data_IF_391263357233
#
_entry.id   IF_391263357233
#
_cell.length_a   1.000
_cell.length_b   1.000
_cell.length_c   1.000
_cell.angle_alpha   90.00
_cell.angle_beta   90.00
_cell.angle_gamma   90.00
#
_symmetry.space_group_name_H-M   'P 1'
#
loop_
_entity.id
_entity.type
_entity.pdbx_description
1 polymer ?
#
# COMPACT_ATOMS: atom_id res chain seq x y z
N UNK A 1 23.23 -35.35 72.52
CA UNK A 1 22.25 -34.64 72.36
C UNK A 1 21.99 -33.09 71.59
N UNK A 2 21.64 -32.84 70.59
CA UNK A 2 21.19 -32.30 69.72
C UNK A 2 22.19 -30.64 69.96
N UNK A 3 22.86 -30.76 68.59
CA UNK A 3 23.68 -29.14 68.46
C UNK A 3 22.84 -28.65 67.36
N UNK A 4 22.66 -27.21 67.60
CA UNK A 4 21.68 -26.64 66.94
C UNK A 4 22.60 -25.56 66.08
N UNK A 5 21.94 -25.32 64.96
CA UNK A 5 22.79 -24.51 64.21
C UNK A 5 22.88 -23.41 63.93
N UNK A 6 23.65 -22.58 63.86
CA UNK A 6 23.89 -20.58 63.85
C UNK A 6 23.44 -20.73 62.61
N UNK A 7 22.56 -19.36 62.65
CA UNK A 7 22.00 -18.80 61.43
C UNK A 7 23.03 -17.73 60.43
N UNK A 8 23.49 -18.16 59.86
CA UNK A 8 24.50 -17.54 58.86
C UNK A 8 23.81 -17.21 57.40
N UNK A 9 24.10 -15.89 57.02
CA UNK A 9 23.19 -14.87 56.06
C UNK A 9 24.17 -15.33 55.08
N UNK A 10 23.22 -15.90 53.82
CA UNK A 10 23.60 -16.11 52.52
C UNK A 10 23.90 -15.16 51.96
N UNK A 11 24.95 -14.80 51.52
CA UNK A 11 25.20 -13.96 50.17
C UNK A 11 25.02 -14.52 48.75
N UNK A 12 24.23 -13.98 47.84
CA UNK A 12 23.91 -14.30 46.71
C UNK A 12 25.25 -13.87 45.90
N UNK A 13 25.72 -14.62 45.43
CA UNK A 13 26.55 -14.58 44.25
C UNK A 13 26.35 -14.57 42.93
N UNK A 14 26.11 -13.31 42.49
CA UNK A 14 26.63 -13.28 41.07
C UNK A 14 27.02 -13.86 40.25
N UNK A 15 26.40 -15.12 39.74
CA UNK A 15 27.33 -16.32 38.51
C UNK A 15 26.34 -17.13 37.95
N UNK A 16 25.55 -16.35 36.75
CA UNK A 16 25.02 -18.07 35.94
C UNK A 16 23.63 -18.41 35.89
N UNK A 17 22.65 -17.59 35.69
CA UNK A 17 21.56 -17.52 35.51
C UNK A 17 21.44 -18.26 33.98
N UNK A 18 20.68 -19.37 33.37
CA UNK A 18 21.23 -19.45 31.90
C UNK A 18 20.24 -18.55 30.85
N UNK A 19 21.24 -18.25 30.09
CA UNK A 19 20.83 -17.33 29.14
C UNK A 19 19.93 -17.51 28.11
N UNK A 20 18.64 -16.65 28.35
CA UNK A 20 17.19 -17.54 27.21
C UNK A 20 17.93 -16.73 26.25
N UNK A 21 18.61 -16.98 25.34
CA UNK A 21 18.78 -16.18 24.17
C UNK A 21 16.87 -15.63 23.60
N UNK A 22 16.76 -14.41 24.33
CA UNK A 22 15.83 -13.85 23.41
C UNK A 22 16.40 -13.84 21.83
N UNK A 23 15.67 -14.76 21.07
CA UNK A 23 15.70 -14.44 19.57
C UNK A 23 15.95 -12.74 19.09
N UNK A 24 16.94 -12.71 18.69
CA UNK A 24 17.58 -11.74 17.73
C UNK A 24 15.95 -11.51 16.88
N UNK A 25 15.51 -10.43 16.43
CA UNK A 25 14.76 -9.89 15.89
C UNK A 25 15.11 -10.26 14.31
N UNK A 26 15.50 -11.25 13.51
CA UNK A 26 16.03 -10.93 12.29
C UNK A 26 15.39 -10.03 11.68
N UNK A 27 15.50 -8.99 10.73
CA UNK A 27 14.80 -8.19 9.95
C UNK A 27 14.38 -9.02 8.79
N UNK A 28 13.81 -9.96 9.07
CA UNK A 28 13.31 -10.93 7.57
C UNK A 28 11.84 -10.10 7.18
N UNK A 29 11.57 -10.54 5.83
CA UNK A 29 10.37 -9.73 5.41
C UNK A 29 8.89 -10.18 5.73
N UNK A 30 9.24 -11.15 6.23
CA UNK A 30 8.05 -11.40 7.30
C UNK A 30 7.69 -10.89 8.73
N UNK A 31 8.81 -10.03 9.48
CA UNK A 31 9.03 -9.37 10.62
C UNK A 31 8.92 -7.90 10.36
N UNK A 32 8.68 -7.60 8.82
CA UNK A 32 8.86 -5.81 8.50
C UNK A 32 7.37 -5.95 9.24
N UNK A 33 7.02 -5.00 9.89
CA UNK A 33 5.93 -3.99 10.57
C UNK A 33 5.23 -3.56 9.53
N UNK A 34 4.20 -3.65 9.22
CA UNK A 34 2.88 -2.95 8.20
C UNK A 34 3.38 -1.83 8.23
N UNK A 35 3.73 -0.93 9.37
CA UNK A 35 3.99 0.48 9.82
C UNK A 35 5.01 0.82 8.55
N UNK A 36 6.26 -0.20 8.14
CA UNK A 36 6.63 0.73 7.51
C UNK A 36 6.55 0.50 5.74
N UNK A 37 5.65 0.43 5.62
CA UNK A 37 4.85 0.24 3.88
C UNK A 37 3.69 0.53 3.86
N UNK A 38 3.28 2.01 3.40
CA UNK A 38 1.72 2.79 3.10
C UNK A 38 1.06 1.64 1.89
N UNK A 39 -0.23 1.63 2.69
CA UNK A 39 -1.04 0.82 1.67
C UNK A 39 -1.57 1.83 0.44
N UNK A 40 -1.78 1.27 -0.66
CA UNK A 40 -2.51 2.46 -1.70
C UNK A 40 -3.21 3.17 -1.62
N UNK A 41 -4.58 3.04 -0.58
CA UNK A 41 -5.35 3.98 0.06
C UNK A 41 -4.25 5.20 0.60
N UNK A 42 -3.20 5.32 1.67
CA UNK A 42 -2.33 6.06 2.14
C UNK A 42 -1.66 6.81 1.26
N UNK A 43 -0.77 6.05 0.15
CA UNK A 43 -0.51 6.17 -0.85
C UNK A 43 -1.18 7.78 -2.16
N UNK A 44 -2.17 7.08 -2.54
CA UNK A 44 -3.15 7.89 -2.74
C UNK A 44 -3.63 9.47 -2.16
N UNK A 45 -4.03 8.77 -0.81
CA UNK A 45 -3.91 10.48 0.03
C UNK A 45 -3.19 11.21 0.06
N UNK A 46 -1.43 10.84 -0.18
CA UNK A 46 -0.66 11.39 0.12
C UNK A 46 -0.20 12.28 -1.10
N UNK A 47 -0.12 11.49 -2.25
CA UNK A 47 0.05 11.95 -3.81
C UNK A 47 -1.30 12.87 -3.99
N UNK A 48 -2.99 12.45 -3.55
CA UNK A 48 -3.56 13.78 -3.61
C UNK A 48 -3.25 15.09 -2.91
N UNK A 49 -2.93 14.93 -1.65
CA UNK A 49 -2.11 15.86 -0.86
C UNK A 49 -1.14 17.00 -1.25
N UNK A 50 -0.23 16.55 -2.24
CA UNK A 50 0.66 17.13 -2.44
C UNK A 50 0.16 17.63 -4.18
N UNK A 51 -0.84 16.84 -4.65
CA UNK A 51 -1.35 17.34 -5.96
C UNK A 51 -2.53 18.88 -5.93
N UNK A 52 -2.75 19.06 -4.64
CA UNK A 52 -3.54 19.88 -4.63
C UNK A 52 -2.93 20.70 -4.04
N UNK A 53 -1.38 20.80 -4.03
CA UNK A 53 -0.83 22.05 -3.85
C UNK A 53 0.09 22.30 -4.95
N UNK A 54 0.13 21.60 -6.16
CA UNK A 54 0.52 21.94 -7.33
C UNK A 54 0.17 23.40 -8.17
N UNK A 55 0.53 24.71 -8.32
CA UNK A 55 -0.05 25.21 -9.01
C UNK A 55 -1.00 25.24 -10.31
N UNK A 56 -2.25 25.69 -10.38
CA UNK A 56 -3.17 25.21 -11.43
C UNK A 56 -3.62 24.06 -11.91
N UNK A 57 -3.21 22.56 -11.08
CA UNK A 57 -3.79 21.37 -10.92
C UNK A 57 -5.00 21.34 -10.60
N UNK A 58 -5.58 21.58 -8.94
CA UNK A 58 -6.79 21.33 -8.62
C UNK A 58 -7.75 21.79 -9.40
N UNK A 59 -7.98 22.56 -10.40
CA UNK A 59 -8.88 22.41 -11.58
C UNK A 59 -9.63 21.11 -12.11
N UNK A 60 -8.35 20.45 -12.19
CA UNK A 60 -8.56 19.13 -12.75
C UNK A 60 -9.45 17.74 -11.78
N UNK A 61 -9.36 17.85 -10.34
CA UNK A 61 -10.23 17.26 -9.75
C UNK A 61 -12.00 17.83 -9.73
N UNK A 62 -11.45 18.87 -10.20
CA UNK A 62 -13.09 19.29 -10.44
C UNK A 62 -14.08 19.17 -11.50
N UNK A 63 -13.00 19.01 -12.31
CA UNK A 63 -13.81 18.16 -14.41
C UNK A 63 -13.93 16.51 -13.92
N UNK A 64 -13.14 16.02 -13.41
CA UNK A 64 -13.02 14.70 -13.23
C UNK A 64 -14.33 14.42 -12.27
N UNK A 65 -14.51 15.24 -11.01
CA UNK A 65 -15.83 14.66 -10.38
C UNK A 65 -17.15 15.31 -11.36
N UNK A 66 -17.51 16.07 -12.13
CA UNK A 66 -18.38 16.64 -12.69
C UNK A 66 -18.91 16.04 -14.02
N UNK A 67 -17.80 14.88 -14.20
CA UNK A 67 -17.85 14.09 -16.11
C UNK A 67 -18.68 12.57 -15.79
N UNK A 68 -19.53 12.26 -14.83
CA UNK A 68 -20.55 11.31 -15.14
C UNK A 68 -21.21 10.90 -13.32
N UNK A 69 -21.78 11.99 -13.02
CA UNK A 69 -22.71 11.07 -11.72
C UNK A 69 -23.80 11.95 -11.11
N UNK A 70 -25.16 11.76 -10.96
CA UNK A 70 -25.88 12.26 -10.20
C UNK A 70 -25.13 12.96 -8.72
N UNK A 71 -25.42 14.11 -8.72
CA UNK A 71 -25.00 15.00 -7.09
C UNK A 71 -24.71 14.58 -5.59
N UNK A 72 -25.57 12.59 -5.87
CA UNK A 72 -25.64 12.39 -4.46
C UNK A 72 -24.78 11.65 -3.92
N UNK A 73 -23.60 10.98 -4.50
CA UNK A 73 -22.36 10.17 -4.34
C UNK A 73 -20.87 11.07 -4.87
N UNK A 74 -20.66 11.92 -4.50
CA UNK A 74 -19.14 12.45 -4.71
C UNK A 74 -18.01 11.16 -4.07
N UNK A 75 -18.08 10.45 -4.50
CA UNK A 75 -17.05 9.32 -3.62
C UNK A 75 -15.82 10.18 -2.60
N UNK A 76 -15.71 10.50 -1.57
CA UNK A 76 -15.01 11.14 -0.77
C UNK A 76 -13.54 10.16 -0.12
N UNK A 77 -13.42 9.03 -1.40
CA UNK A 77 -11.95 8.39 -1.80
C UNK A 77 -10.95 9.01 -2.15
N UNK A 78 -9.96 8.97 -1.89
CA UNK A 78 -8.42 9.35 -2.70
C UNK A 78 -8.31 8.55 -4.11
N UNK A 79 -8.67 7.01 -3.89
CA UNK A 79 -8.01 6.77 -4.37
C UNK A 79 -9.18 6.74 -5.63
N UNK A 80 -9.98 6.46 -5.66
CA UNK A 80 -11.87 6.78 -7.13
C UNK A 80 -11.25 8.24 -7.34
N UNK A 81 -10.75 9.39 -6.97
CA UNK A 81 -10.80 10.68 -6.87
C UNK A 81 -9.21 10.82 -8.07
N UNK A 82 -8.11 9.69 -7.54
CA UNK A 82 -6.75 9.83 -8.65
C UNK A 82 -7.21 9.40 -9.81
N UNK A 83 -7.79 8.01 -9.64
CA UNK A 83 -8.51 7.39 -10.86
C UNK A 83 -9.21 8.05 -11.62
N UNK A 84 -10.34 9.14 -11.55
CA UNK A 84 -11.07 9.49 -12.39
C UNK A 84 -10.07 10.67 -12.92
N UNK A 85 -9.55 11.39 -11.97
CA UNK A 85 -8.56 12.90 -12.55
C UNK A 85 -7.35 12.18 -13.69
N UNK A 86 -6.51 11.08 -12.78
CA UNK A 86 -5.82 10.48 -13.96
C UNK A 86 -6.11 10.00 -15.26
N UNK A 87 -7.39 9.76 -15.45
CA UNK A 87 -8.17 8.86 -16.34
C UNK A 87 -8.74 10.26 -17.31
N UNK A 88 -8.77 11.58 -17.33
CA UNK A 88 -8.67 12.30 -18.11
C UNK A 88 -7.63 12.37 -19.10
N UNK A 89 -6.33 11.98 -18.21
CA UNK A 89 -5.48 11.98 -19.14
C UNK A 89 -4.65 13.17 -19.56
N UNK A 90 -5.25 14.44 -19.61
CA UNK A 90 -4.77 16.11 -19.41
C UNK A 90 -4.24 15.81 -18.16
N UNK A 91 -4.38 15.78 -17.05
CA UNK A 91 -3.65 16.56 -15.62
C UNK A 91 -2.15 15.79 -15.67
N UNK A 92 -2.35 14.35 -16.24
CA UNK A 92 -0.90 13.55 -16.30
C UNK A 92 0.51 14.55 -17.23
N UNK A 93 -0.34 14.88 -18.26
CA UNK A 93 0.50 15.86 -19.39
C UNK A 93 0.69 16.80 -18.97
N UNK A 94 0.06 17.57 -18.08
CA UNK A 94 0.16 18.89 -17.48
C UNK A 94 1.51 18.81 -16.38
N UNK A 95 1.34 17.48 -15.57
CA UNK A 95 2.37 17.34 -14.59
C UNK A 95 3.92 17.07 -15.11
N UNK A 96 3.50 16.68 -16.21
CA UNK A 96 4.99 16.25 -17.01
C UNK A 96 5.48 17.75 -17.60
N UNK A 97 4.47 18.27 -18.33
CA UNK A 97 5.10 19.59 -18.48
C UNK A 97 5.62 20.68 -17.41
N UNK A 98 5.81 20.50 -16.26
CA UNK A 98 6.30 20.96 -15.91
C UNK A 98 7.53 20.86 -14.74
N UNK A 99 7.87 19.36 -15.41
CA UNK A 99 9.49 19.16 -15.18
C UNK A 99 10.29 19.82 -15.96
N UNK A 100 11.75 19.73 -15.07
CA UNK A 100 12.64 20.56 -16.56
C UNK A 100 13.64 20.01 -17.37
N UNK A 101 14.09 20.76 -18.12
CA UNK A 101 14.99 20.07 -19.04
C UNK A 101 15.95 19.22 -18.38
N UNK A 102 16.16 18.14 -19.48
CA UNK A 102 15.99 17.47 -20.65
C UNK A 102 14.69 16.81 -20.97
N UNK A 103 13.33 17.08 -19.98
CA UNK A 103 12.71 16.45 -20.48
C UNK A 103 11.76 17.08 -21.21
N UNK A 104 11.18 16.57 -22.73
CA UNK A 104 10.44 17.10 -23.35
C UNK A 104 9.31 17.60 -23.61
N UNK A 105 8.62 18.57 -23.54
CA UNK A 105 6.50 18.85 -23.28
C UNK A 105 6.18 18.36 -24.24
N UNK A 106 5.14 17.84 -23.89
CA UNK A 106 4.44 16.40 -24.18
C UNK A 106 3.04 17.98 -25.28
N UNK A 107 2.79 18.02 -26.30
CA UNK A 107 2.06 18.50 -27.24
C UNK A 107 0.63 18.74 -27.18
N UNK A 108 0.11 18.23 -25.67
CA UNK A 108 -1.62 18.46 -25.50
C UNK A 108 -2.31 19.97 -25.05
N UNK A 109 -3.46 20.43 -25.45
CA UNK A 109 -3.92 21.58 -25.31
C UNK A 109 -4.70 20.96 -23.53
N UNK A 110 -3.95 21.82 -22.70
CA UNK A 110 -4.71 21.79 -21.16
C UNK A 110 -5.25 22.35 -20.61
N UNK A 111 -5.53 23.31 -21.26
CA UNK A 111 -6.53 25.01 -20.29
C UNK A 111 -8.12 24.68 -20.85
N UNK A 112 -8.55 23.92 -22.29
CA UNK A 112 -9.56 23.75 -22.88
C UNK A 112 -9.97 22.67 -23.50
N UNK A 113 -9.93 21.39 -22.31
CA UNK A 113 -10.17 20.42 -23.60
C UNK A 113 -11.87 19.43 -22.89
N UNK A 114 -12.17 18.81 -24.05
CA UNK A 114 -13.79 18.45 -23.78
C UNK A 114 -13.62 17.07 -22.41
N UNK A 115 -13.91 17.00 -21.23
CA UNK A 115 -13.29 16.00 -20.56
C UNK A 115 -14.35 14.64 -20.53
N UNK A 116 -14.92 14.55 -21.35
CA UNK A 116 -16.19 13.67 -21.82
C UNK A 116 -15.60 13.23 -23.41
N UNK A 117 -14.35 13.53 -23.79
CA UNK A 117 -14.50 13.05 -25.60
C UNK A 117 -13.40 11.93 -25.15
N UNK A 118 -13.60 10.38 -25.00
CA UNK A 118 -12.81 9.73 -25.12
C UNK A 118 -11.58 9.62 -25.77
N UNK A 119 -11.57 9.99 -26.84
CA UNK A 119 -10.30 9.23 -27.86
C UNK A 119 -9.39 10.45 -27.73
N UNK A 120 -10.12 12.10 -26.97
CA UNK A 120 -8.95 12.95 -26.58
C UNK A 120 -8.10 12.23 -25.18
N UNK A 121 -9.10 11.72 -24.17
CA UNK A 121 -8.75 11.10 -22.99
C UNK A 121 -7.25 10.00 -23.29
N UNK A 122 -7.59 9.19 -24.08
CA UNK A 122 -7.01 8.16 -24.68
C UNK A 122 -5.60 8.73 -24.95
N UNK A 123 -5.86 9.54 -26.13
CA UNK A 123 -4.55 10.41 -26.56
C UNK A 123 -3.72 10.77 -25.91
N UNK A 124 -4.71 11.39 -24.83
CA UNK A 124 -3.43 12.21 -23.36
C UNK A 124 -2.85 11.47 -22.75
N UNK A 125 -3.20 10.31 -22.23
CA UNK A 125 -2.73 9.08 -21.45
C UNK A 125 -1.75 8.04 -21.86
N UNK A 126 -1.81 7.56 -23.49
CA UNK A 126 -1.11 7.54 -24.61
C UNK A 126 0.53 8.51 -24.61
N UNK A 127 0.18 9.69 -24.86
CA UNK A 127 1.14 10.58 -25.03
C UNK A 127 2.10 11.00 -23.73
N UNK A 128 0.97 10.92 -22.59
CA UNK A 128 2.27 10.72 -21.23
C UNK A 128 2.90 9.65 -20.90
N UNK A 129 1.78 8.94 -21.16
CA UNK A 129 2.94 7.00 -21.28
C UNK A 129 4.24 7.11 -22.19
N UNK A 130 4.12 7.88 -23.39
CA UNK A 130 5.32 7.59 -24.21
C UNK A 130 6.55 8.90 -23.23
N UNK A 131 5.53 9.98 -22.82
CA UNK A 131 6.74 11.26 -22.25
C UNK A 131 7.42 10.60 -21.08
N UNK A 132 7.02 10.14 -19.85
CA UNK A 132 7.59 9.35 -18.73
C UNK A 132 8.79 8.55 -19.13
N UNK A 133 8.97 7.98 -20.16
CA UNK A 133 10.05 7.42 -20.75
C UNK A 133 11.67 7.66 -20.51
N UNK A 134 10.77 9.30 -21.03
CA UNK A 134 12.34 10.27 -21.02
C UNK A 134 12.91 10.43 -19.50
N UNK A 135 11.90 10.07 -18.31
CA UNK A 135 12.79 9.77 -17.02
C UNK A 135 13.05 8.77 -16.76
N UNK A 136 14.57 8.36 -16.09
CA UNK A 136 15.53 8.15 -16.01
C UNK A 136 14.86 7.00 -15.24
N UNK A 137 15.28 5.27 -15.10
CA UNK A 137 14.33 4.43 -14.39
C UNK A 137 12.63 4.42 -14.40
N UNK A 138 12.26 5.09 -14.99
CA UNK A 138 10.86 5.49 -15.13
C UNK A 138 9.92 4.36 -15.65
N UNK A 139 9.21 3.20 -14.99
CA UNK A 139 8.45 2.11 -15.22
C UNK A 139 7.39 2.38 -16.55
N UNK A 140 7.24 1.81 -17.80
CA UNK A 140 6.38 2.05 -18.61
C UNK A 140 5.58 1.53 -18.43
N UNK A 141 3.65 2.17 -18.80
CA UNK A 141 2.78 2.29 -18.38
C UNK A 141 1.54 2.30 -19.74
N UNK A 142 0.34 1.51 -20.19
CA UNK A 142 -0.59 1.46 -21.08
C UNK A 142 -1.77 2.17 -20.64
N UNK A 143 -2.25 2.54 -22.01
CA UNK A 143 -3.54 3.20 -21.58
C UNK A 143 -4.88 2.14 -21.16
N UNK A 144 -4.35 0.96 -20.98
CA UNK A 144 -5.34 0.07 -20.91
C UNK A 144 -4.98 -0.01 -19.20
N UNK A 145 -3.28 -0.03 -18.27
CA UNK A 145 -3.23 -0.05 -17.39
C UNK A 145 -4.09 1.03 -16.39
N UNK A 146 -4.51 2.24 -17.08
CA UNK A 146 -5.56 3.25 -16.62
C UNK A 146 -6.79 3.27 -16.86
N UNK A 147 -7.29 2.66 -18.42
CA UNK A 147 -8.79 2.45 -18.56
C UNK A 147 -9.14 1.41 -17.58
N UNK A 148 -8.97 -0.05 -17.78
CA UNK A 148 -9.39 -1.49 -17.31
C UNK A 148 -9.89 -1.00 -15.72
N UNK A 149 -10.27 -0.78 -15.15
CA UNK A 149 -11.13 -0.50 -13.66
C UNK A 149 -11.46 -1.97 -13.35
N UNK A 150 -11.36 -3.43 -13.85
CA UNK A 150 -10.97 -4.39 -13.20
C UNK A 150 -10.30 -5.19 -12.53
N UNK A 151 -9.05 -4.64 -12.91
CA UNK A 151 -7.98 -4.65 -12.01
C UNK A 151 -7.01 -3.22 -11.11
N UNK A 152 -6.37 -3.60 -10.13
CA UNK A 152 -5.99 -2.35 -9.40
C UNK A 152 -3.97 -2.34 -9.75
N UNK A 153 -3.70 -3.12 -10.62
CA UNK A 153 -2.39 -3.06 -10.74
C UNK A 153 -2.02 -2.84 -11.57
N UNK A 154 -2.77 -2.23 -12.69
CA UNK A 154 -2.37 -0.79 -13.98
C UNK A 154 -2.56 0.53 -13.09
N UNK A 155 -3.53 0.46 -12.28
CA UNK A 155 -3.27 1.73 -11.59
C UNK A 155 -2.36 2.08 -10.47
N UNK A 156 -2.16 1.27 -9.47
CA UNK A 156 -0.65 1.02 -8.68
C UNK A 156 0.55 1.45 -9.49
N UNK A 157 0.32 0.86 -10.60
CA UNK A 157 1.65 1.16 -11.65
C UNK A 157 1.44 2.69 -11.70
N UNK A 158 0.18 3.32 -12.28
CA UNK A 158 0.20 4.85 -12.87
C UNK A 158 0.62 5.96 -11.06
N UNK A 159 -0.14 5.38 -10.30
CA UNK A 159 0.12 5.83 -9.16
C UNK A 159 1.92 6.18 -9.01
N UNK A 160 3.11 4.83 -8.94
CA UNK A 160 4.09 5.18 -8.81
C UNK A 160 5.08 6.11 -9.59
N UNK A 161 4.27 5.88 -11.20
CA UNK A 161 4.87 6.58 -12.06
C UNK A 161 4.80 8.37 -11.76
N UNK A 162 3.17 8.25 -11.23
CA UNK A 162 3.24 9.95 -11.05
C UNK A 162 3.84 10.17 -9.58
N UNK A 163 4.07 9.63 -8.79
CA UNK A 163 4.62 10.00 -7.74
C UNK A 163 5.95 10.22 -7.79
N UNK A 164 6.27 9.70 -8.90
CA UNK A 164 7.76 10.17 -9.36
C UNK A 164 8.43 11.15 -10.01
N UNK A 165 6.61 11.23 -11.10
CA UNK A 165 6.71 12.64 -11.46
C UNK A 165 6.66 13.54 -11.02
N UNK A 166 5.90 13.62 -9.92
CA UNK A 166 5.82 15.29 -8.80
C UNK A 166 7.05 15.26 -7.93
N UNK A 167 7.54 14.02 -7.82
CA UNK A 167 8.75 14.12 -7.01
C UNK A 167 10.04 14.76 -7.74
N UNK A 168 9.98 14.83 -9.39
CA UNK A 168 10.35 15.80 -9.45
C UNK A 168 10.22 16.99 -10.31
N UNK A 169 9.05 17.81 -9.59
CA UNK A 169 8.66 18.92 -10.01
C UNK A 169 9.41 19.74 -8.99
N UNK A 170 10.01 20.60 -10.08
CA UNK A 170 10.75 21.90 -8.88
C UNK A 170 9.51 22.41 -7.63
N UNK A 171 9.80 22.86 -6.74
CA UNK A 171 9.59 23.18 -5.42
C UNK A 171 8.78 24.58 -5.90
N UNK A 172 9.14 25.72 -6.75
CA UNK A 172 8.64 27.13 -7.46
C UNK A 172 7.08 26.15 -7.69
N UNK A 173 6.76 25.36 -8.13
CA UNK A 173 5.47 24.87 -8.61
C UNK A 173 4.34 24.59 -7.31
N UNK A 174 5.00 24.66 -6.31
CA UNK A 174 4.29 24.15 -5.16
C UNK A 174 3.58 25.76 -4.57
N UNK A 175 2.36 25.71 -4.34
CA UNK A 175 1.73 26.83 -3.27
C UNK A 175 1.83 26.09 -1.82
N UNK A 176 2.73 26.91 -1.16
CA UNK A 176 3.24 26.57 0.26
C UNK A 176 2.11 26.71 1.46
N UNK A 177 1.69 25.78 1.94
CA UNK A 177 0.28 25.94 2.98
C UNK A 177 0.65 27.23 3.49
N UNK A 178 -1.02 28.18 3.82
CA UNK A 178 -0.84 28.93 4.99
C UNK A 178 -0.13 28.28 6.30
N UNK A 179 0.60 28.90 6.53
CA UNK A 179 1.21 28.82 8.33
C UNK A 179 0.22 28.76 9.37
N UNK A 180 0.07 27.46 9.75
CA UNK A 180 -0.45 27.27 10.92
C UNK A 180 -0.31 28.50 11.49
N UNK A 181 -1.68 28.89 12.80
CA UNK A 181 -1.12 30.24 13.49
C UNK A 181 -0.39 29.42 14.38
N UNK A 182 0.28 30.96 14.98
CA UNK A 182 0.82 31.07 15.77
C UNK A 182 1.54 30.60 17.39
N UNK A 183 2.79 30.00 17.66
CA UNK A 183 2.67 29.46 18.81
C UNK A 183 2.30 30.51 19.89
N UNK A 184 1.24 30.41 20.77
CA UNK A 184 0.95 31.28 21.94
C UNK A 184 1.78 30.84 23.04
N UNK A 185 3.35 31.98 22.76
CA UNK A 185 4.00 31.88 23.95
C UNK A 185 3.54 31.91 25.34
N UNK A 186 3.81 30.66 26.12
CA UNK A 186 3.70 30.35 27.59
C UNK A 186 4.46 29.75 28.18
N UNK A 187 5.84 30.14 28.44
CA UNK A 187 6.43 29.18 28.73
C UNK A 187 6.56 29.11 30.54
N UNK A 188 6.43 27.60 31.52
CA UNK A 188 6.94 27.18 32.14
C UNK A 188 7.74 26.50 32.20
N UNK A 189 8.71 25.92 32.48
CA UNK A 189 9.85 25.20 32.51
C UNK A 189 9.47 24.38 34.01
N UNK A 190 9.71 23.33 34.19
CA UNK A 190 10.14 22.53 35.21
C UNK A 190 10.42 20.57 35.13
N UNK A 191 11.64 20.14 34.81
CA UNK A 191 12.14 19.19 35.28
C UNK A 191 11.27 17.69 35.00
N UNK A 192 11.93 17.02 34.20
CA UNK A 192 12.45 15.58 34.55
C UNK A 192 11.81 14.06 34.36
N UNK A 193 12.27 13.66 33.36
CA UNK A 193 12.33 12.03 32.96
C UNK A 193 12.17 11.21 32.12
N UNK A 194 12.52 10.58 31.50
CA UNK A 194 12.82 9.93 30.00
C UNK A 194 11.69 9.16 29.78
N UNK A 195 10.91 8.48 28.82
CA UNK A 195 10.42 7.43 28.21
C UNK A 195 10.10 7.90 26.86
N UNK A 196 9.67 7.00 25.86
CA UNK A 196 9.95 7.22 24.66
C UNK A 196 8.54 7.74 24.49
N UNK A 197 8.17 8.29 23.13
CA UNK A 197 7.57 9.03 22.26
C UNK A 197 5.99 8.18 22.26
N UNK A 198 4.82 8.46 22.82
CA UNK A 198 3.40 8.25 22.77
C UNK A 198 3.09 8.62 21.36
N UNK A 199 2.98 8.55 20.61
CA UNK A 199 2.18 9.21 19.49
C UNK A 199 0.96 10.21 19.97
N UNK A 200 0.79 11.61 19.78
CA UNK A 200 -0.33 12.44 20.43
C UNK A 200 -1.64 11.86 19.91
N UNK A 201 -2.00 11.12 20.74
CA UNK A 201 -4.00 10.69 20.53
C UNK A 201 -4.39 11.89 20.80
N UNK A 202 -5.15 12.71 19.66
CA UNK A 202 -6.03 13.47 19.92
C UNK A 202 -7.43 12.41 20.37
N UNK A 203 -8.21 13.76 21.21
CA UNK A 203 -9.43 12.91 21.68
C UNK A 203 -10.93 13.05 21.04
N UNK A 204 -10.40 12.54 19.83
CA UNK A 204 -11.27 11.97 18.33
C UNK A 204 -11.34 10.61 18.31
N UNK A 205 -10.23 9.93 18.96
CA UNK A 205 -10.14 8.11 18.75
C UNK A 205 -10.02 6.88 19.55
N UNK A 206 -10.46 7.75 20.53
CA UNK A 206 -11.32 6.74 21.51
C UNK A 206 -12.73 6.55 21.53
N UNK A 207 -13.02 5.34 20.28
CA UNK A 207 -14.55 4.92 21.19
C UNK A 207 -14.63 3.44 21.19
N UNK A 208 -15.28 3.25 21.43
CA UNK A 208 -15.69 1.38 21.80
C UNK A 208 -15.39 0.16 20.51
N UNK A 209 -14.24 -0.25 20.74
CA UNK A 209 -13.93 -0.77 19.54
C UNK A 209 -12.62 -0.85 18.81
N UNK A 210 -12.18 0.64 19.31
CA UNK A 210 -11.06 1.62 18.46
C UNK A 210 -9.93 0.40 18.26
N UNK A 211 -9.76 -0.55 19.53
CA UNK A 211 -8.77 -1.19 19.08
C UNK A 211 -8.99 -2.82 17.91
N UNK A 212 -9.71 -3.32 18.27
CA UNK A 212 -10.23 -4.30 17.09
C UNK A 212 -10.10 -3.33 15.81
N UNK A 213 -10.80 -1.97 15.67
CA UNK A 213 -10.10 -1.71 14.19
C UNK A 213 -9.22 -1.31 13.71
N UNK A 214 -8.28 -0.85 14.57
CA UNK A 214 -7.29 -0.31 14.81
C UNK A 214 -6.21 -1.74 13.99
N UNK A 215 -6.81 -3.01 14.80
CA UNK A 215 -6.23 -4.04 14.59
C UNK A 215 -5.78 -4.83 13.61
N UNK A 216 -7.03 -5.00 12.88
CA UNK A 216 -8.23 -5.41 11.71
C UNK A 216 -7.27 -4.63 11.10
N UNK A 217 -7.76 -3.14 10.71
CA UNK A 217 -6.77 -2.47 9.51
C UNK A 217 -4.96 -2.61 9.39
N UNK A 218 -4.69 -2.84 10.84
CA UNK A 218 -3.15 -3.59 10.86
C UNK A 218 -2.67 -4.59 9.94
N UNK A 219 -3.69 -5.96 10.09
CA UNK A 219 -3.48 -7.04 10.14
C UNK A 219 -4.12 -6.95 8.70
N UNK A 220 -4.75 -6.45 8.21
CA UNK A 220 -5.06 -6.28 6.46
C UNK A 220 -4.09 -5.50 5.83
N UNK A 221 -3.72 -4.36 6.27
CA UNK A 221 -2.38 -3.96 5.44
C UNK A 221 -1.35 -4.61 6.07
N UNK A 222 -0.86 -5.54 6.35
CA UNK A 222 -0.05 -6.67 6.55
C UNK A 222 0.29 -7.64 5.56
N UNK A 223 -1.22 -7.92 5.27
CA UNK A 223 -1.74 -8.99 4.97
C UNK A 223 -1.85 -8.93 3.23
N UNK A 224 -2.22 -8.01 2.83
CA UNK A 224 -1.95 -6.97 1.44
C UNK A 224 -0.67 -7.20 0.82
N UNK A 225 0.54 -6.47 1.97
CA UNK A 225 1.58 -6.37 1.77
C UNK A 225 2.35 -7.65 0.94
N UNK A 226 1.77 -8.77 2.17
CA UNK A 226 2.40 -9.71 2.08
C UNK A 226 2.20 -10.61 0.74
N UNK A 227 0.95 -10.45 0.50
CA UNK A 227 0.81 -10.89 -0.79
C UNK A 227 1.12 -9.52 -2.27
N UNK A 228 1.45 -8.98 -2.27
CA UNK A 228 2.41 -7.73 -3.18
C UNK A 228 3.65 -8.03 -3.44
N UNK A 229 4.20 -8.56 -2.00
CA UNK A 229 5.65 -9.44 -1.91
C UNK A 229 5.75 -10.98 -2.96
N UNK A 230 4.56 -11.17 -3.09
CA UNK A 230 4.58 -12.52 -3.10
C UNK A 230 4.03 -12.39 -4.49
N UNK A 231 3.09 -11.46 -5.05
CA UNK A 231 3.14 -10.99 -6.78
C UNK A 231 4.90 -10.33 -7.33
N UNK A 232 5.03 -10.00 -6.54
CA UNK A 232 6.67 -9.43 -7.17
C UNK A 232 7.38 -10.06 -7.11
N UNK A 233 7.63 -11.31 -6.27
CA UNK A 233 8.48 -12.65 -6.59
C UNK A 233 7.79 -13.21 -7.61
N UNK A 234 6.78 -13.95 -8.06
CA UNK A 234 6.49 -14.69 -8.79
C UNK A 234 6.44 -13.48 -10.42
N UNK A 235 6.75 -12.57 -10.62
CA UNK A 235 6.88 -11.28 -11.64
C UNK A 235 7.97 -11.51 -11.71
N UNK A 236 9.31 -11.35 -10.82
CA UNK A 236 10.74 -11.62 -11.37
C UNK A 236 10.52 -12.78 -11.95
N UNK A 237 10.61 -14.50 -10.97
CA UNK A 237 10.68 -15.92 -11.55
C UNK A 237 9.94 -15.84 -13.02
N UNK A 238 8.63 -15.20 -13.38
CA UNK A 238 9.02 -14.72 -15.04
C UNK A 238 9.72 -14.53 -15.55
N UNK A 239 10.59 -13.39 -15.23
CA UNK A 239 11.31 -12.38 -16.19
C UNK A 239 12.54 -13.45 -16.17
N UNK A 240 13.00 -13.50 -15.43
CA UNK A 240 14.13 -14.93 -14.97
C UNK A 240 13.97 -16.14 -15.93
N UNK A 241 12.82 -16.85 -16.55
CA UNK A 241 12.98 -17.44 -17.46
C UNK A 241 13.72 -18.87 -16.82
N UNK A 242 13.47 -19.07 -15.11
CA UNK A 242 14.28 -20.42 -14.81
C UNK A 242 13.23 -21.73 -14.70
N UNK A 243 11.84 -20.80 -14.40
CA UNK A 243 10.50 -21.82 -14.30
C UNK A 243 10.00 -21.59 -15.55
N UNK A 244 9.14 -22.14 -15.84
CA UNK A 244 7.92 -22.09 -17.07
C UNK A 244 6.98 -21.31 -16.48
N UNK A 245 6.02 -20.01 -17.11
CA UNK A 245 5.24 -19.91 -17.07
C UNK A 245 4.06 -20.54 -16.50
N UNK A 246 3.35 -21.76 -16.89
CA UNK A 246 2.32 -22.68 -16.15
C UNK A 246 2.43 -22.85 -14.82
N UNK A 247 4.19 -23.49 -14.64
CA UNK A 247 4.66 -23.52 -13.59
C UNK A 247 4.22 -22.74 -12.73
N UNK A 248 4.84 -21.47 -12.78
CA UNK A 248 4.14 -19.80 -12.47
C UNK A 248 2.97 -20.29 -12.06
N UNK A 249 2.45 -20.13 -12.48
CA UNK A 249 0.77 -20.31 -12.77
C UNK A 249 -0.06 -20.87 -11.19
N UNK A 250 0.98 -22.49 -11.51
CA UNK A 250 0.31 -23.43 -10.65
C UNK A 250 0.97 -22.94 -8.90
N UNK A 251 2.27 -22.62 -9.48
CA UNK A 251 2.57 -22.00 -7.93
C UNK A 251 1.75 -21.06 -6.94
N UNK A 252 1.41 -20.00 -7.99
CA UNK A 252 0.79 -18.95 -7.87
C UNK A 252 -0.50 -18.73 -7.41
N UNK A 253 -1.40 -19.40 -7.51
CA UNK A 253 -2.70 -20.11 -7.93
C UNK A 253 -3.87 -18.62 -7.74
N UNK A 254 -4.34 -17.98 -8.86
CA UNK A 254 -5.24 -16.73 -8.48
C UNK A 254 -4.56 -15.49 -7.92
N UNK A 255 -3.47 -15.96 -7.68
CA UNK A 255 -2.43 -15.16 -7.13
C UNK A 255 -2.86 -13.26 -7.45
N UNK A 256 -3.10 -13.07 -8.39
CA UNK A 256 -3.50 -11.59 -9.29
C UNK A 256 -4.88 -11.35 -9.11
N UNK A 257 -6.06 -12.35 -8.75
CA UNK A 257 -7.28 -12.14 -8.81
C UNK A 257 -7.14 -11.71 -7.31
N UNK A 258 -7.11 -12.56 -6.18
CA UNK A 258 -6.80 -12.43 -4.79
C UNK A 258 -6.37 -11.44 -4.08
N UNK A 259 -4.92 -11.09 -5.20
CA UNK A 259 -4.39 -9.34 -4.29
C UNK A 259 -5.52 -8.35 -5.25
N UNK A 260 -6.42 -8.13 -5.73
CA UNK A 260 -6.54 -7.42 -6.51
C UNK A 260 -8.35 -7.23 -5.96
N UNK A 261 -8.53 -8.19 -5.55
CA UNK A 261 -9.92 -8.54 -4.27
C UNK A 261 -9.62 -7.87 -3.25
N UNK A 262 -8.15 -7.93 -2.40
CA UNK A 262 -7.77 -7.80 -0.93
C UNK A 262 -7.39 -6.30 -1.46
N UNK A 263 -6.85 -5.58 -2.19
CA UNK A 263 -7.16 -3.87 -2.47
C UNK A 263 -7.94 -3.77 -2.39
N UNK A 264 -8.91 -3.96 -3.05
CA UNK A 264 -10.59 -3.49 -3.06
C UNK A 264 -10.92 -3.29 -1.43
N UNK A 265 -11.26 -4.58 -1.33
CA UNK A 265 -11.23 -4.60 0.02
C UNK A 265 -10.76 -3.50 1.39
N UNK A 266 -9.35 -3.68 1.62
CA UNK A 266 -8.93 -2.50 1.96
C UNK A 266 -8.64 -1.41 1.66
N UNK A 267 -8.80 -0.98 0.56
CA UNK A 267 -9.01 0.51 0.12
C UNK A 267 -10.72 0.86 0.80
N UNK A 268 -11.60 0.03 0.57
CA UNK A 268 -13.17 0.43 1.21
C UNK A 268 -12.92 0.46 2.99
N UNK A 269 -12.29 -0.29 4.15
CA UNK A 269 -11.99 -0.24 5.26
C UNK A 269 -11.09 1.08 5.41
N UNK A 270 -10.35 1.56 4.46
CA UNK A 270 -9.64 2.60 5.24
C UNK A 270 -10.33 3.51 4.81
N UNK A 271 -11.24 3.78 3.90
CA UNK A 271 -12.34 4.78 3.80
C UNK A 271 -13.16 4.95 4.67
N UNK A 272 -14.06 3.64 5.09
CA UNK A 272 -14.59 3.83 6.26
C UNK A 272 -14.27 4.06 7.61
N UNK A 273 -12.84 4.07 7.43
CA UNK A 273 -11.90 4.53 8.95
C UNK A 273 -11.72 5.86 8.82
N UNK A 274 -11.88 6.76 7.68
CA UNK A 274 -11.90 8.00 7.63
C UNK A 274 -13.28 8.77 7.65
N UNK A 275 -14.46 8.11 7.77
CA UNK A 275 -15.59 8.96 8.14
C UNK A 275 -16.15 8.62 9.58
N UNK A 276 -16.89 10.20 10.34
CA UNK A 276 -16.84 10.28 11.92
C UNK A 276 -17.18 8.80 12.10
N UNK A 277 -16.75 8.57 13.44
CA UNK A 277 -17.56 7.48 14.02
C UNK A 277 -18.32 6.68 14.09
N UNK A 278 -19.39 7.84 13.87
CA UNK A 278 -21.02 7.85 14.34
C UNK A 278 -21.77 6.79 13.11
N UNK A 279 -20.51 6.87 11.88
CA UNK A 279 -21.30 6.54 10.34
C UNK A 279 -20.28 5.38 9.77
N UNK A 280 -19.29 5.12 11.25
CA UNK A 280 -18.58 3.88 10.51
C UNK A 280 -19.10 2.57 10.90
N UNK A 281 -19.46 2.29 9.86
CA UNK A 281 -20.84 0.50 9.53
C UNK A 281 -19.44 -0.45 8.44
N UNK A 282 -18.44 -0.76 9.68
CA UNK A 282 -17.50 -1.63 9.23
C UNK A 282 -18.18 -2.77 8.55
N UNK A 283 -18.72 -3.57 9.24
CA UNK A 283 -19.84 -4.62 8.92
C UNK A 283 -20.08 -4.21 6.97
N UNK A 284 -20.48 -3.08 6.36
CA UNK A 284 -21.27 -2.97 5.31
C UNK A 284 -19.90 -3.27 4.38
N UNK A 285 -18.70 -3.47 4.91
CA UNK A 285 -17.32 -3.45 3.65
C UNK A 285 -17.89 -5.31 3.09
N UNK A 286 -17.92 -5.88 4.30
CA UNK A 286 -17.90 -7.35 4.13
C UNK A 286 -19.17 -8.14 4.00
N UNK A 287 -20.30 -7.26 3.68
CA UNK A 287 -21.13 -7.57 3.01
C UNK A 287 -21.90 -7.41 1.57
N UNK A 288 -20.73 -5.93 1.08
CA UNK A 288 -20.77 -5.52 -0.24
C UNK A 288 -19.57 -6.27 -1.05
N UNK A 289 -18.92 -6.62 -0.21
CA UNK A 289 -17.94 -7.78 -0.84
C UNK A 289 -18.36 -9.36 -1.00
N UNK A 290 -19.24 -9.46 -0.44
CA UNK A 290 -19.29 -11.45 0.44
C UNK A 290 -19.15 -12.13 -0.83
N UNK A 291 -19.47 -11.80 -1.72
CA UNK A 291 -19.82 -12.99 -2.91
C UNK A 291 -17.95 -12.61 -3.66
N UNK A 292 -17.18 -11.86 -3.59
CA UNK A 292 -16.11 -11.60 -4.24
C UNK A 292 -15.12 -12.54 -3.56
N UNK A 293 -15.25 -12.70 -1.83
CA UNK A 293 -14.80 -13.93 -1.30
C UNK A 293 -14.83 -14.92 -1.97
N UNK A 294 -15.28 -15.51 -3.25
CA UNK A 294 -15.06 -16.83 -3.36
C UNK A 294 -14.00 -17.01 -4.17
N UNK A 295 -12.74 -15.70 -4.53
CA UNK A 295 -11.66 -16.07 -4.71
C UNK A 295 -10.87 -17.03 -4.09
N UNK A 296 -11.01 -16.70 -2.57
CA UNK A 296 -10.21 -17.96 -1.79
C UNK A 296 -10.50 -19.42 -2.06
N UNK A 297 -12.55 -20.01 -2.38
CA UNK A 297 -12.17 -21.25 -2.79
C UNK A 297 -11.42 -21.41 -4.12
N UNK A 298 -10.86 -20.89 -4.35
CA UNK A 298 -9.96 -20.90 -5.98
C UNK A 298 -8.65 -21.17 -5.53
N UNK A 299 -8.28 -20.21 -4.67
CA UNK A 299 -6.80 -20.38 -3.85
C UNK A 299 -6.77 -21.88 -3.07
N UNK A 300 -7.62 -21.76 -1.87
CA UNK A 300 -7.30 -22.79 -0.99
C UNK A 300 -7.46 -24.46 -1.70
N UNK A 301 -8.06 -24.27 -3.20
CA UNK A 301 -8.42 -25.63 -3.53
C UNK A 301 -7.31 -25.91 -4.30
N UNK A 302 -6.66 -25.01 -4.99
CA UNK A 302 -5.27 -25.22 -5.73
C UNK A 302 -3.79 -25.36 -5.28
N UNK A 303 -3.84 -25.16 -3.51
CA UNK A 303 -2.85 -24.68 -2.53
C UNK A 303 -1.89 -26.09 -2.12
N UNK A 304 -2.56 -27.50 -1.97
CA UNK A 304 -1.56 -28.37 -2.47
C UNK A 304 -1.06 -28.65 -3.01
N UNK A 305 -1.17 -28.37 -4.56
CA UNK A 305 -0.79 -28.28 -5.85
C UNK A 305 0.22 -27.45 -5.73
N UNK A 306 0.44 -26.40 -5.46
CA UNK A 306 1.18 -25.22 -5.23
C UNK A 306 2.83 -25.48 -4.37
N UNK A 307 1.98 -26.05 -2.92
CA UNK A 307 2.90 -26.35 -2.57
C UNK A 307 3.88 -27.59 -2.73
N UNK A 308 3.12 -29.00 -3.75
CA UNK A 308 3.82 -30.02 -4.00
C UNK A 308 5.38 -29.38 -5.14
N UNK A 309 4.77 -28.26 -5.79
CA UNK A 309 5.45 -27.90 -6.71
C UNK A 309 6.87 -27.46 -6.40
N UNK A 310 6.04 -26.32 -4.96
CA UNK A 310 7.49 -25.48 -4.37
C UNK A 310 8.59 -26.66 -4.06
N UNK A 311 8.21 -27.96 -3.57
CA UNK A 311 9.12 -28.88 -3.34
C UNK A 311 9.62 -29.34 -4.00
N UNK A 312 9.40 -29.44 -5.63
CA UNK A 312 9.75 -30.10 -6.94
C UNK A 312 10.83 -29.01 -7.26
N UNK A 313 10.42 -28.09 -7.40
CA UNK A 313 11.36 -26.84 -7.84
C UNK A 313 11.99 -25.76 -7.10
N UNK A 314 12.38 -26.30 -5.89
CA UNK A 314 13.01 -25.46 -5.13
C UNK A 314 14.26 -24.99 -5.51
N UNK A 315 14.92 -26.51 -5.88
CA UNK A 315 16.39 -25.73 -6.49
C UNK A 315 16.74 -24.56 -7.92
N UNK A 316 15.35 -24.42 -8.64
CA UNK A 316 15.04 -23.30 -9.44
C UNK A 316 14.68 -22.11 -9.09
N UNK A 317 13.67 -22.47 -7.70
CA UNK A 317 13.67 -20.88 -6.87
C UNK A 317 14.67 -20.58 -6.24
N UNK A 318 15.58 -21.31 -5.87
CA UNK A 318 17.16 -20.91 -5.00
C UNK A 318 17.53 -19.64 -5.89
N UNK A 319 17.74 -19.67 -7.02
CA UNK A 319 18.17 -18.61 -7.78
C UNK A 319 17.75 -17.25 -7.53
N UNK A 320 16.73 -16.76 -6.95
CA UNK A 320 16.02 -15.99 -6.50
C UNK A 320 15.79 -15.55 -5.02
N UNK A 321 16.55 -16.85 -3.72
CA UNK A 321 17.01 -16.92 -2.60
C UNK A 321 16.92 -15.23 -1.72
N UNK A 322 17.46 -14.47 -2.29
CA UNK A 322 17.94 -12.97 -2.13
C UNK A 322 16.97 -12.08 -2.36
N UNK A 323 15.93 -12.39 -2.70
CA UNK A 323 14.61 -11.59 -2.57
C UNK A 323 13.25 -12.18 -1.68
N UNK A 324 13.61 -13.28 -1.48
CA UNK A 324 12.51 -14.02 -0.85
C UNK A 324 13.12 -15.72 -0.29
N UNK A 325 13.17 -15.54 0.99
CA UNK A 325 14.06 -17.31 1.46
C UNK A 325 13.02 -18.34 1.22
N UNK A 326 13.28 -19.11 0.29
CA UNK A 326 12.52 -20.02 -0.22
C UNK A 326 12.09 -20.89 0.38
N UNK A 327 13.23 -21.39 1.64
CA UNK A 327 13.02 -22.56 2.47
C UNK A 327 11.96 -21.98 4.05
N UNK A 328 11.79 -20.82 4.43
CA UNK A 328 11.26 -20.69 5.32
C UNK A 328 10.34 -19.60 5.21
N UNK A 329 10.60 -18.45 4.28
CA UNK A 329 9.50 -17.44 4.12
C UNK A 329 8.70 -18.02 2.73
N UNK A 330 9.36 -18.23 1.81
CA UNK A 330 8.40 -18.93 0.63
C UNK A 330 6.78 -19.27 0.59
N UNK A 331 7.17 -20.76 1.60
CA UNK A 331 6.14 -21.56 2.50
C UNK A 331 4.96 -21.01 3.38
N UNK A 332 5.50 -20.04 4.17
CA UNK A 332 5.24 -19.43 4.97
C UNK A 332 3.95 -17.87 4.36
N UNK A 333 4.88 -17.62 3.06
CA UNK A 333 3.74 -16.90 2.18
C UNK A 333 2.69 -17.36 1.45
N UNK A 334 2.70 -18.69 0.78
CA UNK A 334 2.05 -19.41 0.68
C UNK A 334 0.73 -19.93 1.28
N UNK A 335 0.71 -20.25 2.39
CA UNK A 335 -0.32 -20.22 3.10
C UNK A 335 -1.06 -19.45 3.93
N UNK A 336 -0.57 -17.99 3.87
CA UNK A 336 -1.69 -16.73 4.21
C UNK A 336 -3.05 -16.91 3.98
N UNK A 337 -2.80 -17.15 2.26
CA UNK A 337 -4.56 -17.02 2.32
C UNK A 337 -5.41 -17.96 3.45
N UNK A 338 -4.81 -19.23 2.86
CA UNK A 338 -5.73 -20.28 3.62
C UNK A 338 -6.13 -19.98 4.91
N UNK A 339 -5.12 -19.23 6.03
CA UNK A 339 -5.14 -18.51 7.07
C UNK A 339 -6.07 -17.91 7.12
N UNK A 340 -6.21 -16.69 6.30
CA UNK A 340 -6.64 -15.13 6.59
C UNK A 340 -7.97 -16.18 5.95
N UNK A 341 -8.60 -16.88 5.74
CA UNK A 341 -10.36 -17.03 5.07
C UNK A 341 -10.06 -17.62 6.11
N UNK A 342 -9.65 -18.70 6.81
CA UNK A 342 -9.65 -19.23 8.14
C UNK A 342 -10.15 -18.15 9.77
N UNK A 343 -9.77 -17.41 9.67
CA UNK A 343 -10.04 -16.24 10.55
C UNK A 343 -11.45 -15.99 11.02
N UNK A 344 -11.99 -16.01 12.11
CA UNK A 344 -13.59 -15.98 12.16
C UNK A 344 -14.18 -14.38 11.89
#
# INVERSE_FOLDING_TARGET
>A
MSTSAGRKKSIISTSGGPVIDIPVANNTLLNKAASQSTSLYQQCSALRARLMRVEGFPPYFALSASSDAPSARRSTDPVTQLWDCFALGVPLCFLLNLLPPPIQNVAVQTTDFDPTNEKTRKRAIAQFAMGVRQIDGCPSFTVTDLWDRSSTDGFVKVVNIVSLVVDNIPDDFFIESPPSSPPTEFSAKDSSDSLPTEISEGPSDKYPGSNVTKELLYTERKYVQDLETMQSYSNTLAQSNTIDLDTIHLLFPNLNKLLNFQRRFLIKLESINELPWQERRWGSAFTEFEEEFAVYESYCANYTNASDILMHEEHHLMALDGMLNVKSELPAFLIKPVQRDAEP
#
